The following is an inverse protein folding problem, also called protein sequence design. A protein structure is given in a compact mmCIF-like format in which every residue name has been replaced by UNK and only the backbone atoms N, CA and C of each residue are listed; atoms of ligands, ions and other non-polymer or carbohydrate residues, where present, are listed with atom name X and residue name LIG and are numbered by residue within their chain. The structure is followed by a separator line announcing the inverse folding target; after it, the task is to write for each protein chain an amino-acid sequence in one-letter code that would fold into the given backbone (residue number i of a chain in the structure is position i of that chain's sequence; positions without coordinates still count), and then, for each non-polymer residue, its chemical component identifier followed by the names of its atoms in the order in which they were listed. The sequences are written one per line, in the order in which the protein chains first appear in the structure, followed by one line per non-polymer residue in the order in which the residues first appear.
data_IF_201641749118
#
_entry.id   IF_201641749118
#
_cell.length_a   1.000
_cell.length_b   1.000
_cell.length_c   1.000
_cell.angle_alpha   90.00
_cell.angle_beta   90.00
_cell.angle_gamma   90.00
#
_symmetry.space_group_name_H-M   'P 1'
#
loop_
_entity.id
_entity.type
_entity.pdbx_description
1 polymer ?
#
# COMPACT_ATOMS: atom_id res chain seq x y z
N UNK A 1 11.77 2.45 11.64
CA UNK A 1 10.60 2.22 11.98
C UNK A 1 9.98 1.38 10.54
N UNK A 2 9.21 0.27 10.73
CA UNK A 2 9.31 -0.59 9.59
C UNK A 2 7.47 -0.12 9.08
N UNK A 3 7.43 -0.87 7.52
CA UNK A 3 5.67 -0.20 7.50
C UNK A 3 5.21 -0.97 8.48
N UNK A 4 5.33 -2.19 8.41
CA UNK A 4 4.22 -3.01 9.47
C UNK A 4 4.16 -2.41 10.87
N UNK A 5 5.26 -1.30 11.77
CA UNK A 5 5.34 -0.81 12.67
C UNK A 5 3.89 0.41 13.00
N UNK A 6 4.51 0.78 11.95
CA UNK A 6 3.38 2.13 11.47
C UNK A 6 1.83 1.62 11.05
N UNK A 7 1.68 0.95 10.35
CA UNK A 7 0.43 -0.02 9.78
C UNK A 7 -0.14 -0.62 11.47
N UNK A 8 0.79 -1.16 12.46
CA UNK A 8 -0.13 -1.59 12.97
C UNK A 8 -0.65 -0.42 14.50
N UNK A 9 0.23 0.53 14.61
CA UNK A 9 0.38 1.84 15.46
C UNK A 9 -0.99 2.50 15.20
N UNK A 10 -1.08 2.93 13.73
CA UNK A 10 -2.35 3.31 13.33
C UNK A 10 -3.64 2.77 13.14
N UNK A 11 -3.43 1.41 13.21
CA UNK A 11 -4.49 0.20 13.36
C UNK A 11 -5.17 0.18 15.03
N UNK A 12 -4.23 0.14 15.84
CA UNK A 12 -4.46 -0.06 16.83
C UNK A 12 -4.82 1.16 18.33
N UNK A 13 -5.07 2.60 17.14
CA UNK A 13 -5.12 3.71 18.18
C UNK A 13 -6.92 4.13 18.08
N UNK A 14 -6.71 3.57 16.54
CA UNK A 14 -8.54 4.32 16.53
C UNK A 14 -9.62 3.50 16.76
N UNK A 15 -9.67 2.60 17.43
CA UNK A 15 -10.86 2.04 18.24
C UNK A 15 -11.16 2.91 19.46
N UNK A 16 -9.97 3.20 20.22
CA UNK A 16 -9.72 3.60 21.61
C UNK A 16 -10.28 5.55 21.07
N UNK A 17 -9.94 5.96 19.99
CA UNK A 17 -10.61 7.01 20.03
C UNK A 17 -11.95 7.50 19.83
N UNK A 18 -12.28 6.60 18.42
CA UNK A 18 -13.74 6.34 18.72
C UNK A 18 -14.48 5.94 19.67
N UNK A 19 -14.56 5.05 20.48
CA UNK A 19 -14.58 5.10 21.64
C UNK A 19 -15.58 6.50 22.84
N UNK A 20 -14.10 7.04 22.74
CA UNK A 20 -14.02 8.20 23.60
C UNK A 20 -14.80 9.61 22.52
N UNK A 21 -14.44 9.87 21.24
CA UNK A 21 -16.00 10.63 20.67
C UNK A 21 -16.71 9.95 20.75
N UNK A 22 -17.45 9.07 20.59
CA UNK A 22 -18.97 8.54 20.76
C UNK A 22 -19.50 8.48 22.05
N UNK A 23 -18.54 8.37 22.91
CA UNK A 23 -19.34 8.33 24.37
C UNK A 23 -19.26 9.83 24.53
N UNK A 24 -18.53 11.01 24.29
CA UNK A 24 -18.72 12.41 24.37
C UNK A 24 -19.82 12.94 23.62
N UNK A 25 -20.02 12.09 22.28
CA UNK A 25 -21.13 12.67 21.84
C UNK A 25 -22.80 11.98 22.40
N UNK A 26 -22.43 11.06 22.83
CA UNK A 26 -23.75 10.45 23.97
C UNK A 26 -23.67 11.44 25.31
N UNK A 27 -22.70 11.75 25.44
CA UNK A 27 -22.91 12.87 26.50
C UNK A 27 -23.55 14.06 26.17
N UNK A 28 -22.67 14.71 25.33
CA UNK A 28 -23.29 16.00 24.65
C UNK A 28 -24.50 15.69 24.58
N UNK A 29 -25.27 14.46 23.36
CA UNK A 29 -26.79 14.46 23.22
C UNK A 29 -27.78 14.83 24.41
N UNK A 30 -27.07 13.46 25.51
CA UNK A 30 -27.86 13.70 26.67
C UNK A 30 -28.32 15.23 27.33
N UNK A 31 -27.14 15.82 27.59
CA UNK A 31 -26.92 16.81 27.78
C UNK A 31 -27.61 18.32 27.17
N UNK A 32 -27.74 18.34 25.63
CA UNK A 32 -28.68 18.63 24.71
C UNK A 32 -30.32 18.71 25.31
N UNK A 33 -30.63 17.38 25.27
CA UNK A 33 -31.82 16.98 25.63
C UNK A 33 -32.45 17.31 27.01
N UNK A 34 -32.02 17.23 28.04
CA UNK A 34 -32.18 17.83 29.00
C UNK A 34 -32.15 19.24 28.95
N UNK A 35 -31.02 20.22 28.41
CA UNK A 35 -31.21 21.64 28.26
C UNK A 35 -32.53 22.24 27.64
N UNK A 36 -32.91 21.67 26.46
CA UNK A 36 -34.08 21.43 25.50
C UNK A 36 -35.01 21.44 26.46
N UNK A 37 -35.20 20.48 26.73
CA UNK A 37 -36.46 19.95 27.64
C UNK A 37 -37.10 21.02 28.65
N UNK A 38 -35.70 21.45 29.63
CA UNK A 38 -36.34 22.46 30.43
C UNK A 38 -36.48 23.85 29.78
N UNK A 39 -35.34 24.04 28.23
CA UNK A 39 -36.00 25.81 27.47
C UNK A 39 -37.91 25.34 27.30
N UNK A 40 -38.14 24.26 26.78
CA UNK A 40 -39.47 24.01 26.11
C UNK A 40 -40.54 24.21 27.68
N UNK A 41 -40.11 23.93 28.81
CA UNK A 41 -40.86 23.97 30.24
C UNK A 41 -41.04 24.93 30.22
N UNK A 42 -40.09 26.34 29.67
CA UNK A 42 -40.02 27.39 30.83
C UNK A 42 -40.72 28.57 29.41
N UNK A 43 -40.61 28.04 28.55
CA UNK A 43 -41.33 28.15 27.55
C UNK A 43 -43.10 28.92 27.64
N UNK A 44 -43.27 26.71 27.72
CA UNK A 44 -44.31 26.97 27.85
C UNK A 44 -45.33 27.48 29.26
N UNK A 45 -44.83 27.43 30.44
CA UNK A 45 -44.74 27.93 31.37
C UNK A 45 -44.98 29.67 31.03
N UNK A 46 -44.39 30.29 30.73
CA UNK A 46 -44.40 32.07 30.15
C UNK A 46 -45.64 32.35 29.50
N UNK A 47 -46.01 31.00 28.33
CA UNK A 47 -47.17 31.31 27.31
C UNK A 47 -48.37 30.80 28.40
N UNK A 48 -48.20 30.34 29.58
CA UNK A 48 -49.78 30.17 30.63
C UNK A 48 -49.52 31.41 31.20
N UNK A 49 -48.13 31.54 31.64
CA UNK A 49 -48.85 33.15 32.72
C UNK A 49 -49.14 34.34 31.80
N UNK A 50 -48.47 34.76 31.02
CA UNK A 50 -49.05 35.90 29.64
C UNK A 50 -50.65 35.03 29.11
N UNK A 51 -51.22 34.11 28.78
CA UNK A 51 -52.42 33.77 28.52
C UNK A 51 -53.66 34.18 30.18
N UNK A 52 -53.22 33.97 31.39
CA UNK A 52 -53.83 33.96 32.24
C UNK A 52 -54.08 35.34 32.57
N UNK A 53 -52.74 36.05 32.52
CA UNK A 53 -52.63 37.95 32.79
C UNK A 53 -53.07 38.45 31.62
N UNK A 54 -53.96 37.54 30.57
CA UNK A 54 -54.56 38.43 29.55
C UNK A 54 -55.71 38.18 30.33
N UNK A 55 -56.35 36.93 30.30
CA UNK A 55 -57.90 36.40 31.14
C UNK A 55 -58.00 37.29 31.98
N UNK A 56 -57.23 37.33 32.92
CA UNK A 56 -57.65 38.36 34.25
C UNK A 56 -57.44 39.23 34.10
N UNK A 57 -56.90 40.12 33.04
CA UNK A 57 -57.20 41.53 32.90
C UNK A 57 -55.71 42.31 33.47
N UNK A 58 -55.07 41.72 33.90
CA UNK A 58 -53.71 42.21 34.51
C UNK A 58 -52.79 42.44 33.05
N UNK A 59 -52.51 41.93 32.31
CA UNK A 59 -51.34 42.09 31.21
C UNK A 59 -52.59 42.88 30.11
N UNK A 60 -52.11 44.19 29.41
CA UNK A 60 -52.92 44.41 28.02
C UNK A 60 -51.64 44.13 27.17
N UNK A 61 -53.05 43.48 26.31
CA UNK A 61 -52.44 42.98 24.79
C UNK A 61 -51.52 43.67 23.64
N UNK A 62 -50.13 43.70 23.48
CA UNK A 62 -49.40 44.43 23.16
C UNK A 62 -48.70 43.77 22.25
N UNK A 63 -48.51 43.49 21.14
CA UNK A 63 -47.57 42.51 20.15
C UNK A 63 -46.52 42.32 20.22
N UNK A 64 -45.88 44.08 20.61
CA UNK A 64 -43.92 44.41 20.35
C UNK A 64 -43.52 43.82 21.97
N UNK A 65 -44.51 43.79 23.40
CA UNK A 65 -44.56 43.75 24.33
C UNK A 65 -44.18 42.17 24.79
N UNK A 66 -45.18 41.40 24.17
CA UNK A 66 -45.09 40.36 24.23
C UNK A 66 -43.89 39.28 23.60
N UNK A 67 -42.56 39.27 24.15
CA UNK A 67 -41.17 38.40 24.22
C UNK A 67 -41.14 37.51 25.26
N UNK A 68 -40.13 36.33 24.96
CA UNK A 68 -39.96 35.43 25.90
C UNK A 68 -39.35 36.38 26.99
N UNK A 69 -38.68 35.78 28.67
CA UNK A 69 -37.58 36.29 29.59
C UNK A 69 -36.21 35.88 28.67
N UNK A 70 -35.60 36.92 28.93
CA UNK A 70 -33.89 36.78 29.07
C UNK A 70 -33.41 35.46 29.14
N UNK A 71 -33.81 34.76 30.68
CA UNK A 71 -33.57 33.20 30.69
C UNK A 71 -33.91 32.29 29.58
N UNK A 72 -35.35 32.57 28.80
CA UNK A 72 -35.68 31.16 28.07
C UNK A 72 -34.64 31.51 27.06
N UNK A 73 -34.66 32.72 26.28
CA UNK A 73 -33.58 33.24 25.35
C UNK A 73 -31.81 32.42 25.64
N UNK A 74 -31.48 33.13 26.43
CA UNK A 74 -29.99 32.17 26.92
C UNK A 74 -30.26 30.76 27.14
N UNK A 75 -31.24 30.29 27.84
CA UNK A 75 -31.15 28.56 27.63
C UNK A 75 -31.16 28.10 26.42
N UNK A 76 -31.97 28.81 25.39
CA UNK A 76 -31.77 28.32 24.15
C UNK A 76 -30.87 28.63 22.99
N UNK A 77 -29.74 29.86 23.55
CA UNK A 77 -28.52 29.82 23.33
C UNK A 77 -27.84 29.12 24.07
N UNK A 78 -27.52 28.50 25.13
CA UNK A 78 -27.01 27.03 25.62
C UNK A 78 -27.18 25.90 24.96
N UNK A 79 -28.43 25.70 23.85
CA UNK A 79 -28.92 24.53 23.48
C UNK A 79 -28.06 24.82 22.34
N UNK A 80 -28.25 25.97 21.31
CA UNK A 80 -27.50 26.10 20.46
C UNK A 80 -26.00 25.42 20.73
N UNK A 81 -24.99 26.33 21.87
CA UNK A 81 -23.85 26.12 21.93
C UNK A 81 -23.71 24.46 22.18
N UNK A 82 -24.31 23.53 22.52
CA UNK A 82 -24.29 22.12 22.74
C UNK A 82 -24.26 21.55 21.47
N UNK A 83 -25.71 21.97 20.86
CA UNK A 83 -25.59 21.16 19.42
C UNK A 83 -24.26 21.57 18.62
N UNK A 84 -24.05 22.69 18.41
CA UNK A 84 -22.54 22.95 18.08
C UNK A 84 -21.54 22.68 18.15
N UNK A 85 -20.95 22.31 19.59
CA UNK A 85 -19.91 21.34 20.20
C UNK A 85 -20.38 20.02 19.22
N UNK A 86 -21.26 19.25 19.53
CA UNK A 86 -21.49 18.01 18.78
C UNK A 86 -21.86 18.47 17.25
N UNK A 87 -21.57 18.80 17.05
CA UNK A 87 -21.59 19.09 15.48
C UNK A 87 -19.55 18.78 15.12
N UNK A 88 -19.07 19.89 15.75
CA UNK A 88 -17.79 19.91 16.33
C UNK A 88 -16.99 18.91 15.95
N UNK A 89 -18.00 17.92 17.10
CA UNK A 89 -17.04 16.73 17.54
C UNK A 89 -17.59 15.56 16.26
N UNK A 90 -18.52 15.52 15.84
CA UNK A 90 -19.31 14.88 15.02
C UNK A 90 -18.14 15.05 13.69
N UNK A 91 -17.97 16.23 12.94
CA UNK A 91 -17.19 16.06 12.29
C UNK A 91 -15.54 15.95 12.24
N UNK A 92 -14.97 16.20 13.34
CA UNK A 92 -13.89 15.59 14.11
C UNK A 92 -13.30 13.93 14.09
N UNK A 93 -14.81 13.37 14.24
CA UNK A 93 -14.82 12.07 14.22
C UNK A 93 -14.91 11.58 13.08
N UNK A 94 -15.87 12.12 11.96
CA UNK A 94 -15.54 11.75 10.83
C UNK A 94 -14.43 11.78 10.07
N UNK A 95 -13.33 12.82 10.22
CA UNK A 95 -12.62 13.38 9.68
C UNK A 95 -11.13 12.48 10.34
N UNK A 96 -11.07 12.05 11.45
CA UNK A 96 -10.38 10.96 11.65
C UNK A 96 -10.57 9.67 11.01
N UNK A 97 -11.76 9.26 11.07
CA UNK A 97 -11.90 7.61 10.28
C UNK A 97 -11.40 8.52 9.01
N UNK A 98 -11.56 9.31 8.02
CA UNK A 98 -11.64 9.23 7.03
C UNK A 98 -9.95 9.31 6.54
N UNK A 99 -9.43 10.01 7.21
CA UNK A 99 -7.69 10.02 7.79
C UNK A 99 -7.14 8.26 7.83
N UNK A 100 -7.60 7.63 8.10
CA UNK A 100 -7.39 6.26 8.93
C UNK A 100 -8.10 5.43 7.10
N UNK A 101 -9.11 5.23 6.69
CA UNK A 101 -9.19 4.69 5.30
C UNK A 101 -8.16 5.30 4.42
N UNK A 102 -7.51 6.98 4.38
CA UNK A 102 -7.10 6.97 3.26
C UNK A 102 -5.61 6.58 3.18
N UNK A 103 -5.04 6.21 5.18
CA UNK A 103 -3.97 5.34 4.99
C UNK A 103 -3.77 4.25 5.35
N UNK A 104 -4.77 3.61 4.87
CA UNK A 104 -4.88 2.03 4.61
C UNK A 104 -5.38 1.71 3.24
N UNK A 105 -5.49 2.71 2.34
CA UNK A 105 -5.43 2.82 0.58
C UNK A 105 -4.18 3.18 0.32
N UNK A 106 -3.55 3.66 1.32
CA UNK A 106 -2.16 4.20 0.94
C UNK A 106 -0.62 2.75 1.27
N UNK A 107 -1.19 2.38 2.32
CA UNK A 107 -1.11 0.72 2.51
C UNK A 107 -0.98 0.20 1.67
N UNK A 108 -1.85 -0.31 1.23
CA UNK A 108 -2.64 -1.28 0.05
C UNK A 108 -1.84 -1.04 -1.49
N UNK A 109 -2.00 0.20 -1.73
CA UNK A 109 -1.16 0.40 -2.91
C UNK A 109 0.12 0.01 -2.26
N UNK A 110 1.31 0.55 -1.40
CA UNK A 110 2.29 -0.01 -1.25
C UNK A 110 2.61 -1.25 -1.39
N UNK A 111 1.65 -2.06 -0.68
CA UNK A 111 1.82 -3.68 -0.99
C UNK A 111 1.81 -4.18 -2.29
N UNK A 112 0.91 -3.45 -2.58
CA UNK A 112 0.45 -3.74 -4.35
C UNK A 112 1.74 -3.94 -4.93
N UNK A 113 2.30 -2.42 -5.13
CA UNK A 113 4.02 -1.98 -5.53
C UNK A 113 4.99 -2.96 -5.08
N UNK A 114 5.46 -3.25 -4.36
CA UNK A 114 6.05 -4.48 -3.69
C UNK A 114 5.87 -5.31 -3.90
N UNK A 115 4.80 -5.99 -4.19
CA UNK A 115 4.48 -7.34 -4.77
C UNK A 115 4.56 -7.28 -6.61
N UNK A 116 4.01 -6.22 -7.08
CA UNK A 116 4.79 -6.24 -8.65
C UNK A 116 6.22 -5.59 -8.55
N UNK A 117 7.20 -5.58 -7.99
CA UNK A 117 8.82 -5.76 -7.90
C UNK A 117 9.10 -6.90 -7.63
N UNK A 118 8.51 -7.48 -6.88
CA UNK A 118 8.72 -9.15 -6.25
C UNK A 118 8.36 -9.79 -7.31
N UNK A 119 7.55 -9.35 -7.85
CA UNK A 119 7.05 -10.14 -9.66
C UNK A 119 7.78 -10.28 -10.47
N UNK A 120 8.50 -8.48 -11.11
CA UNK A 120 9.03 -8.14 -11.72
C UNK A 120 10.63 -9.11 -11.52
N UNK A 121 11.31 -9.01 -10.17
CA UNK A 121 12.20 -9.97 -9.41
C UNK A 121 12.40 -11.23 -10.32
N UNK A 122 11.14 -11.86 -9.87
CA UNK A 122 10.63 -12.96 -9.99
C UNK A 122 10.88 -14.03 -11.69
N UNK A 123 10.77 -12.33 -12.39
CA UNK A 123 10.40 -12.54 -14.27
C UNK A 123 11.23 -12.20 -14.75
N UNK A 124 12.46 -11.34 -14.00
CA UNK A 124 14.12 -11.46 -14.40
C UNK A 124 14.43 -12.52 -14.67
N UNK A 125 15.25 -12.60 -15.79
CA UNK A 125 15.96 -13.94 -16.48
C UNK A 125 17.12 -13.94 -15.27
N UNK A 126 17.59 -14.59 -14.61
CA UNK A 126 18.68 -15.05 -14.14
C UNK A 126 19.93 -15.10 -14.79
N UNK A 127 19.82 -14.87 -15.74
CA UNK A 127 21.28 -14.19 -16.93
C UNK A 127 22.14 -13.63 -16.37
N UNK A 128 23.65 -14.59 -16.14
CA UNK A 128 24.59 -13.60 -15.14
C UNK A 128 24.69 -12.28 -15.60
N UNK A 129 24.77 -11.46 -14.94
CA UNK A 129 25.46 -9.59 -15.34
C UNK A 129 26.81 -10.03 -16.48
N UNK A 130 26.50 -9.98 -17.91
CA UNK A 130 27.93 -9.88 -18.74
C UNK A 130 28.75 -8.72 -18.36
N UNK A 131 30.22 -9.34 -18.28
CA UNK A 131 30.98 -8.77 -17.36
C UNK A 131 31.15 -7.11 -18.09
N UNK A 132 30.61 -6.39 -17.10
CA UNK A 132 31.33 -5.09 -16.84
C UNK A 132 32.68 -5.57 -16.51
N UNK A 133 33.40 -4.41 -17.35
CA UNK A 133 35.04 -4.60 -17.45
C UNK A 133 35.39 -3.89 -15.80
N UNK A 134 35.56 -4.56 -15.02
CA UNK A 134 37.15 -4.19 -13.82
C UNK A 134 37.75 -4.80 -13.36
N UNK A 135 38.89 -4.65 -13.17
CA UNK A 135 40.00 -5.01 -11.79
C UNK A 135 40.24 -6.95 -11.95
N UNK A 136 41.45 -6.88 -12.35
CA UNK A 136 42.83 -7.70 -11.84
C UNK A 136 42.22 -8.55 -10.65
N UNK A 137 41.75 -10.18 -10.59
CA UNK A 137 42.08 -10.81 -9.90
C UNK A 137 42.77 -12.63 -10.90
N UNK A 138 43.48 -13.15 -10.50
CA UNK A 138 44.77 -13.68 -11.12
C UNK A 138 43.63 -14.85 -11.07
N UNK A 139 43.73 -15.03 -12.38
CA UNK A 139 43.36 -16.39 -12.87
C UNK A 139 43.78 -17.73 -12.56
N UNK A 140 43.16 -18.40 -11.81
CA UNK A 140 43.52 -19.59 -11.29
C UNK A 140 44.81 -20.69 -12.86
N UNK A 141 45.77 -21.28 -12.24
CA UNK A 141 46.60 -21.74 -13.23
C UNK A 141 45.89 -22.93 -13.74
N UNK A 142 45.37 -23.58 -13.33
CA UNK A 142 44.98 -25.11 -13.04
C UNK A 142 43.78 -25.57 -14.00
N UNK A 143 42.80 -24.47 -13.99
CA UNK A 143 41.63 -24.84 -15.19
C UNK A 143 41.95 -25.30 -17.00
N UNK A 144 41.16 -26.29 -16.80
CA UNK A 144 41.60 -27.35 -18.40
C UNK A 144 41.20 -26.32 -19.35
N UNK A 145 42.00 -26.61 -20.58
CA UNK A 145 41.78 -25.54 -21.60
C UNK A 145 40.74 -26.88 -22.38
N UNK A 146 39.99 -26.15 -23.69
CA UNK A 146 38.92 -27.45 -24.24
C UNK A 146 39.59 -26.16 -25.56
N UNK A 147 38.81 -26.94 -26.91
CA UNK A 147 38.19 -26.66 -28.49
C UNK A 147 40.25 -25.85 -28.56
N UNK A 148 39.82 -25.79 -30.02
CA UNK A 148 41.11 -25.08 -30.80
C UNK A 148 41.58 -23.62 -30.16
N UNK A 149 40.83 -22.85 -29.77
CA UNK A 149 41.13 -21.95 -28.77
C UNK A 149 41.77 -22.07 -28.23
N UNK A 150 42.26 -23.26 -27.04
CA UNK A 150 42.84 -23.10 -25.57
C UNK A 150 42.51 -22.32 -24.62
N UNK A 151 40.81 -22.21 -25.03
CA UNK A 151 40.52 -21.35 -23.47
C UNK A 151 39.79 -22.48 -22.65
N UNK A 152 38.77 -21.82 -21.62
CA UNK A 152 38.45 -22.30 -20.72
C UNK A 152 37.37 -22.92 -21.02
N UNK A 153 36.18 -23.64 -20.32
CA UNK A 153 34.69 -23.55 -21.00
C UNK A 153 34.27 -22.31 -20.69
N UNK A 154 33.39 -21.96 -21.33
CA UNK A 154 33.11 -20.84 -21.72
C UNK A 154 31.55 -21.00 -22.89
N UNK A 155 30.18 -20.57 -22.08
CA UNK A 155 29.21 -20.58 -22.82
C UNK A 155 28.62 -22.22 -23.23
N UNK A 156 27.80 -22.40 -24.23
CA UNK A 156 27.51 -23.98 -25.08
C UNK A 156 29.00 -24.23 -25.21
N UNK A 157 28.53 -25.45 -24.63
CA UNK A 157 29.99 -26.58 -25.34
C UNK A 157 29.18 -27.82 -26.26
N UNK A 158 29.94 -27.83 -27.31
CA UNK A 158 29.36 -29.60 -28.20
C UNK A 158 30.57 -30.42 -27.62
N UNK A 159 30.29 -31.88 -27.53
CA UNK A 159 31.13 -32.89 -27.26
C UNK A 159 31.45 -33.66 -28.75
N UNK A 160 32.53 -34.08 -29.32
CA UNK A 160 32.75 -34.48 -30.41
C UNK A 160 32.69 -36.20 -29.88
N UNK A 161 31.74 -36.97 -30.56
CA UNK A 161 31.13 -38.27 -30.69
C UNK A 161 32.10 -39.42 -31.14
N UNK A 162 33.43 -38.93 -31.99
CA UNK A 162 34.86 -39.42 -32.05
C UNK A 162 35.50 -39.96 -30.66
N UNK A 163 35.65 -41.21 -30.62
CA UNK A 163 36.41 -41.26 -29.21
C UNK A 163 37.71 -41.24 -29.19
N UNK A 164 38.42 -41.10 -30.32
CA UNK A 164 39.85 -40.95 -30.48
C UNK A 164 40.02 -39.46 -30.89
N UNK A 165 38.76 -38.87 -30.08
CA UNK A 165 39.22 -37.01 -30.53
C UNK A 165 40.40 -36.68 -29.68
N UNK A 166 41.09 -35.60 -29.63
CA UNK A 166 41.93 -35.03 -28.78
C UNK A 166 41.39 -34.46 -27.77
N UNK A 167 40.26 -33.36 -28.44
CA UNK A 167 40.06 -31.99 -27.04
C UNK A 167 38.62 -32.64 -26.60
N UNK A 168 38.12 -33.22 -27.55
CA UNK A 168 36.73 -33.75 -26.69
C UNK A 168 35.38 -32.73 -27.19
N UNK A 169 35.76 -31.40 -26.39
CA UNK A 169 34.79 -30.42 -26.13
C UNK A 169 35.06 -28.87 -27.03
N UNK A 170 34.49 -28.69 -27.35
CA UNK A 170 34.44 -27.41 -28.36
C UNK A 170 33.06 -26.43 -28.23
N UNK A 171 33.90 -24.80 -28.31
CA UNK A 171 32.56 -24.18 -27.90
C UNK A 171 31.76 -23.96 -29.26
N UNK A 172 30.22 -23.99 -28.71
CA UNK A 172 29.73 -23.87 -30.35
C UNK A 172 29.88 -22.67 -31.10
N UNK A 173 30.04 -21.19 -30.40
CA UNK A 173 30.62 -20.43 -31.67
C UNK A 173 31.70 -21.09 -32.13
N UNK A 174 32.93 -21.35 -31.56
CA UNK A 174 33.92 -21.22 -32.78
C UNK A 174 34.16 -22.32 -33.60
N UNK A 175 32.67 -23.88 -33.28
CA UNK A 175 32.50 -24.51 -34.52
C UNK A 175 31.64 -23.82 -34.95
N UNK A 176 31.36 -22.84 -35.28
CA UNK A 176 30.50 -22.25 -36.10
C UNK A 176 28.89 -22.71 -36.27
N UNK A 177 28.57 -23.75 -34.86
CA UNK A 177 27.06 -24.24 -34.51
C UNK A 177 26.30 -23.20 -34.15
N UNK A 178 25.06 -22.91 -34.25
CA UNK A 178 24.13 -22.10 -34.08
C UNK A 178 23.02 -22.62 -32.86
N UNK A 179 22.91 -23.90 -33.05
CA UNK A 179 22.34 -24.60 -31.82
C UNK A 179 22.69 -25.63 -31.49
N UNK A 180 22.63 -26.94 -30.41
CA UNK A 180 22.96 -28.04 -29.81
C UNK A 180 22.59 -28.94 -31.08
N UNK A 181 23.13 -29.76 -31.56
CA UNK A 181 22.82 -30.53 -32.59
C UNK A 181 21.86 -31.63 -32.26
N UNK A 182 21.07 -32.13 -32.60
CA UNK A 182 19.78 -33.13 -32.95
C UNK A 182 20.30 -34.36 -32.98
N UNK A 183 21.70 -34.61 -32.46
CA UNK A 183 22.57 -36.26 -33.26
C UNK A 183 23.81 -35.72 -33.12
N UNK A 184 24.43 -36.77 -33.29
CA UNK A 184 25.65 -37.19 -33.36
C UNK A 184 26.77 -36.46 -34.41
N UNK A 185 27.25 -35.67 -33.75
CA UNK A 185 28.18 -34.24 -34.07
C UNK A 185 30.24 -34.54 -34.09
N UNK A 186 30.50 -33.78 -35.40
CA UNK A 186 32.02 -34.46 -35.30
C UNK A 186 32.61 -32.82 -35.33
N UNK A 187 34.00 -32.48 -34.92
CA UNK A 187 34.44 -31.58 -34.79
C UNK A 187 35.20 -31.23 -36.31
N UNK A 188 35.11 -30.35 -36.84
CA UNK A 188 35.96 -29.73 -38.05
C UNK A 188 36.82 -30.68 -38.45
N UNK A 189 38.36 -30.99 -37.21
CA UNK A 189 39.45 -31.97 -37.55
C UNK A 189 38.78 -33.23 -37.79
N UNK A 190 37.77 -33.97 -37.11
CA UNK A 190 37.56 -35.45 -37.45
C UNK A 190 36.69 -35.58 -38.55
N UNK A 191 36.22 -34.27 -38.57
CA UNK A 191 35.37 -34.58 -40.63
C UNK A 191 36.17 -34.60 -41.46
N UNK A 192 36.80 -33.48 -41.43
CA UNK A 192 38.18 -33.47 -42.78
C UNK A 192 39.11 -34.97 -42.39
N UNK A 193 39.20 -35.67 -41.73
CA UNK A 193 40.18 -37.10 -41.61
C UNK A 193 39.18 -38.05 -42.43
N UNK A 194 37.56 -38.10 -42.53
CA UNK A 194 36.72 -38.79 -43.30
C UNK A 194 36.79 -38.76 -44.78
N UNK A 195 37.46 -37.52 -44.92
CA UNK A 195 37.51 -37.85 -46.71
C UNK A 195 38.90 -38.19 -47.25
N UNK A 196 39.93 -37.92 -46.39
CA UNK A 196 41.20 -38.31 -46.79
C UNK A 196 41.13 -40.23 -47.23
N UNK A 197 40.50 -40.89 -46.49
CA UNK A 197 40.29 -42.34 -46.71
C UNK A 197 39.79 -42.69 -47.91
N UNK A 198 39.07 -41.96 -49.01
CA UNK A 198 39.24 -42.74 -49.94
C UNK A 198 39.65 -41.76 -50.94
N UNK A 199 40.91 -42.61 -51.21
CA UNK A 199 41.83 -42.16 -52.24
C UNK A 199 43.70 -42.68 -52.22
N UNK A 200 43.66 -43.31 -51.98
CA UNK A 200 44.59 -44.60 -52.69
C UNK A 200 44.28 -46.18 -52.63
#
# INVERSE_FOLDING_TARGET
MGFLEDFQASVESLPSMLHRNYSLMRELDKSLQGVQLENEQRCQQEIEDIKHGLESGSITYDPAKLKFSEEAIEEQKHCVRIADEKVALATQTYDLVDAHIQQLDQFLRKLEEIRQGMDYLAKVPTEPPAPAIDLELPVDPNEPTYCFCNQVSYGEMVACDNPNCKIEWYHIGCVGVKELPKGKWYCPSCVGFKKKRKGK
#
